data_IF_814719940363
#
_entry.id   IF_814719940363
#
_cell.length_a   1.000
_cell.length_b   1.000
_cell.length_c   1.000
_cell.angle_alpha   90.00
_cell.angle_beta   90.00
_cell.angle_gamma   90.00
#
_symmetry.space_group_name_H-M   'P 1'
#
loop_
_entity.id
_entity.type
_entity.pdbx_description
1 polymer ?
#
# COMPACT_ATOMS: atom_id res chain seq x y z
N UNK A 1 20.87 13.11 -28.19
CA UNK A 1 20.54 13.53 -26.93
C UNK A 1 20.25 14.44 -27.59
N UNK A 2 18.62 15.38 -27.52
CA UNK A 2 18.07 16.62 -27.53
C UNK A 2 17.72 17.70 -26.67
N UNK A 3 18.10 18.77 -27.20
CA UNK A 3 18.27 20.00 -25.64
C UNK A 3 16.79 19.65 -25.17
N UNK A 4 15.93 19.57 -25.47
CA UNK A 4 14.37 19.38 -24.76
C UNK A 4 14.37 18.32 -23.56
N UNK A 5 15.22 17.57 -23.13
CA UNK A 5 15.02 16.72 -22.42
C UNK A 5 15.36 17.44 -20.69
N UNK A 6 15.79 18.63 -20.46
CA UNK A 6 16.11 19.34 -19.40
C UNK A 6 14.88 20.24 -18.91
N UNK A 7 13.34 19.51 -20.09
CA UNK A 7 12.55 20.32 -19.33
C UNK A 7 11.23 19.45 -19.19
N UNK A 8 11.79 17.93 -19.11
CA UNK A 8 10.56 16.82 -19.08
C UNK A 8 11.68 16.22 -17.67
N UNK A 9 10.47 15.81 -16.72
CA UNK A 9 10.85 15.05 -15.27
C UNK A 9 10.02 14.12 -15.51
N UNK A 10 10.36 13.42 -14.84
CA UNK A 10 10.04 11.77 -15.10
C UNK A 10 9.52 10.83 -13.43
N UNK A 11 8.71 10.65 -13.26
CA UNK A 11 8.25 10.14 -11.95
C UNK A 11 7.41 9.30 -12.11
N UNK A 12 7.53 8.09 -11.25
CA UNK A 12 7.01 6.72 -10.70
C UNK A 12 6.15 7.11 -9.07
N UNK A 13 5.03 6.60 -9.27
CA UNK A 13 4.21 6.92 -7.93
C UNK A 13 3.18 5.60 -7.87
N UNK A 14 3.55 5.35 -6.43
CA UNK A 14 2.86 4.72 -5.84
C UNK A 14 1.33 5.16 -4.93
N UNK A 15 1.01 5.20 -5.55
CA UNK A 15 -0.66 5.84 -4.93
C UNK A 15 -1.04 4.56 -3.55
N UNK A 16 -0.48 4.34 -2.93
CA UNK A 16 -1.42 3.48 -2.04
C UNK A 16 -2.12 4.70 -1.15
N UNK A 17 -3.87 3.66 -0.53
CA UNK A 17 -4.32 3.98 0.33
C UNK A 17 -3.63 4.72 2.20
N UNK A 18 -2.75 4.06 2.64
CA UNK A 18 -1.77 3.73 3.82
C UNK A 18 -0.72 5.41 3.09
N UNK A 19 0.15 4.90 2.82
CA UNK A 19 1.14 5.42 2.34
C UNK A 19 1.66 5.61 0.83
N UNK A 20 1.72 7.43 0.30
CA UNK A 20 2.24 7.38 -1.04
C UNK A 20 3.68 7.12 -0.91
N UNK A 21 3.99 6.79 -2.48
CA UNK A 21 5.88 7.13 -2.51
C UNK A 21 5.97 7.55 -3.77
N UNK A 22 7.20 8.26 -4.23
CA UNK A 22 7.35 8.95 -5.17
C UNK A 22 8.83 8.75 -5.77
N UNK A 23 8.93 8.00 -6.59
CA UNK A 23 10.53 7.91 -7.07
C UNK A 23 10.86 8.87 -8.63
N UNK A 24 12.02 9.53 -7.94
CA UNK A 24 12.22 11.06 -8.86
C UNK A 24 13.74 10.70 -9.18
N UNK A 25 14.54 10.74 -10.52
CA UNK A 25 15.96 10.39 -10.01
C UNK A 25 16.39 9.86 -9.73
N UNK A 26 15.73 8.66 -10.02
CA UNK A 26 16.18 7.00 -9.34
C UNK A 26 16.39 6.72 -8.02
N UNK A 27 15.54 7.47 -7.12
CA UNK A 27 15.33 7.73 -5.69
C UNK A 27 13.62 7.84 -5.17
N UNK A 28 13.60 7.32 -4.03
CA UNK A 28 12.65 7.90 -3.08
C UNK A 28 12.71 8.64 -2.55
N UNK A 29 12.09 10.07 -3.05
CA UNK A 29 12.03 11.36 -2.87
C UNK A 29 11.11 11.62 -1.99
N UNK A 30 9.70 10.78 -1.93
CA UNK A 30 8.52 10.91 -1.39
C UNK A 30 8.35 9.43 -0.65
N UNK A 31 8.26 9.71 0.77
CA UNK A 31 7.54 8.37 1.96
C UNK A 31 6.98 9.19 2.98
N UNK A 32 5.57 9.24 2.46
CA UNK A 32 4.36 10.17 2.72
C UNK A 32 3.59 9.37 3.39
N UNK A 33 2.41 9.35 4.38
CA UNK A 33 1.44 9.37 4.72
C UNK A 33 0.14 9.33 3.62
N UNK A 34 -0.63 8.89 2.93
CA UNK A 34 -1.60 9.27 2.25
C UNK A 34 -2.87 10.33 3.09
N UNK A 35 -2.57 11.31 3.45
CA UNK A 35 -3.48 12.13 4.31
C UNK A 35 -2.98 13.68 4.13
N UNK A 36 -4.60 14.21 4.00
CA UNK A 36 -3.88 15.78 3.92
C UNK A 36 -4.90 16.40 4.83
N UNK A 37 -4.61 17.58 5.79
CA UNK A 37 -4.88 18.22 5.80
C UNK A 37 -5.73 19.63 5.79
N UNK A 38 -6.86 20.15 5.79
CA UNK A 38 -7.85 21.30 5.39
C UNK A 38 -8.42 22.44 6.61
N UNK A 39 -8.41 23.65 6.05
CA UNK A 39 -9.26 24.63 6.65
C UNK A 39 -10.60 24.60 6.84
N UNK A 40 -11.47 23.92 7.58
CA UNK A 40 -12.81 23.31 7.20
C UNK A 40 -13.81 25.26 6.45
N UNK A 41 -12.93 26.25 6.99
CA UNK A 41 -13.57 27.33 6.52
C UNK A 41 -13.46 27.89 5.18
N UNK A 42 -11.82 27.63 4.85
CA UNK A 42 -11.18 27.88 3.57
C UNK A 42 -11.22 26.87 2.67
N UNK A 43 -11.69 26.08 3.08
CA UNK A 43 -11.19 24.82 2.24
C UNK A 43 -9.82 24.69 1.58
N UNK A 44 -8.61 25.35 2.36
CA UNK A 44 -7.39 25.34 1.98
C UNK A 44 -6.95 23.61 2.35
N UNK A 45 -5.77 23.24 1.96
CA UNK A 45 -5.06 22.39 2.54
C UNK A 45 -3.82 23.38 2.98
N UNK A 46 -3.63 22.52 4.48
CA UNK A 46 -2.42 23.21 5.41
C UNK A 46 -1.86 22.34 5.37
N UNK A 47 -1.74 20.92 5.71
CA UNK A 47 -0.98 20.45 5.21
C UNK A 47 -0.67 19.02 4.87
N UNK A 48 0.30 18.29 4.30
CA UNK A 48 0.00 16.94 3.55
C UNK A 48 1.14 15.94 4.04
N UNK A 49 0.61 14.52 4.15
CA UNK A 49 1.97 13.35 4.65
C UNK A 49 1.61 13.33 6.25
N UNK A 50 2.90 13.15 6.85
CA UNK A 50 3.94 13.29 7.83
C UNK A 50 3.14 14.58 8.71
N UNK A 51 3.19 15.78 7.85
CA UNK A 51 3.02 16.76 9.01
C UNK A 51 1.03 16.82 9.06
N UNK A 52 0.40 16.36 8.14
CA UNK A 52 -1.44 16.16 8.24
C UNK A 52 -1.38 15.13 9.08
N UNK A 53 -0.57 13.71 9.41
CA UNK A 53 -0.81 12.65 9.99
C UNK A 53 -0.46 13.14 11.73
N UNK A 54 0.52 14.03 11.90
CA UNK A 54 0.44 14.51 13.36
C UNK A 54 -0.46 15.61 13.62
N UNK A 55 -1.71 15.46 12.79
CA UNK A 55 -2.91 16.46 13.04
C UNK A 55 -4.06 15.45 13.34
N UNK A 56 -3.99 14.23 12.67
CA UNK A 56 -5.03 13.34 12.44
C UNK A 56 -5.44 13.00 14.33
N UNK A 57 -6.68 12.85 14.39
CA UNK A 57 -7.15 12.83 15.37
C UNK A 57 -7.41 13.44 16.71
N UNK A 58 -6.27 14.78 16.56
CA UNK A 58 -5.93 15.53 17.20
C UNK A 58 -6.63 17.00 16.82
N UNK A 59 -7.64 17.11 16.09
CA UNK A 59 -8.12 18.51 14.95
C UNK A 59 -8.94 19.35 16.07
N UNK A 60 -8.94 20.54 16.79
CA UNK A 60 -10.29 21.10 16.51
C UNK A 60 -11.01 21.01 15.33
N UNK A 61 -12.30 22.19 15.87
CA UNK A 61 -13.53 21.91 14.90
C UNK A 61 -13.08 22.75 13.52
N UNK A 62 -11.80 23.52 13.47
CA UNK A 62 -11.35 24.25 12.34
C UNK A 62 -10.94 23.07 11.36
N UNK A 63 -10.25 22.37 11.54
CA UNK A 63 -9.34 21.66 11.11
C UNK A 63 -10.06 20.22 10.40
N UNK A 64 -9.80 19.60 9.41
CA UNK A 64 -10.78 18.56 9.45
C UNK A 64 -9.00 17.75 8.48
N UNK A 65 -8.79 16.48 9.43
CA UNK A 65 -8.20 15.62 8.02
C UNK A 65 -9.05 14.46 7.02
N UNK A 66 -8.35 14.56 6.41
CA UNK A 66 -8.87 13.54 4.74
C UNK A 66 -7.89 12.85 4.55
N UNK A 67 -8.09 11.56 4.98
CA UNK A 67 -7.20 10.19 4.18
C UNK A 67 -8.44 9.85 2.38
N UNK A 68 -7.35 11.09 1.24
CA UNK A 68 -8.28 10.48 0.22
C UNK A 68 -8.14 9.65 -0.66
N UNK A 69 -7.95 8.55 -0.41
CA UNK A 69 -7.66 6.83 -1.20
C UNK A 69 -8.34 6.49 0.18
N UNK A 70 -9.02 4.93 -0.45
CA UNK A 70 -9.10 3.90 0.93
C UNK A 70 -9.66 2.92 -0.16
N UNK A 71 -9.71 1.82 0.55
CA UNK A 71 -9.47 0.83 -0.32
C UNK A 71 -9.16 0.74 -1.81
N UNK A 72 -7.65 1.08 -1.79
CA UNK A 72 -6.68 1.42 -3.01
C UNK A 72 -7.60 2.09 -4.05
N UNK A 73 -8.69 2.75 -3.80
CA UNK A 73 -9.04 4.21 -4.90
C UNK A 73 -9.61 5.54 -4.54
N UNK A 74 -9.82 6.11 -5.01
CA UNK A 74 -9.87 7.73 -4.77
C UNK A 74 -11.30 7.78 -4.26
N UNK A 75 -10.82 8.02 -2.88
CA UNK A 75 -12.83 8.33 -2.48
C UNK A 75 -12.93 9.83 -2.27
N UNK A 76 -11.81 10.84 -2.35
CA UNK A 76 -11.57 12.11 -2.37
C UNK A 76 -10.97 12.60 -3.39
N UNK A 77 -11.10 13.15 -4.42
CA UNK A 77 -10.54 13.41 -5.88
C UNK A 77 -10.07 14.78 -5.25
N UNK A 78 -10.50 15.71 -5.05
CA UNK A 78 -10.21 17.21 -4.57
C UNK A 78 -8.91 16.94 -3.43
N UNK A 79 -9.35 16.41 -2.23
CA UNK A 79 -8.35 15.65 -1.72
C UNK A 79 -7.03 15.48 -2.47
N UNK A 80 -7.32 13.86 -3.18
CA UNK A 80 -6.46 13.21 -3.80
C UNK A 80 -5.49 14.08 -4.41
N UNK A 81 -6.11 14.76 -5.65
CA UNK A 81 -5.20 16.10 -6.18
C UNK A 81 -4.10 16.49 -5.68
N UNK A 82 -4.73 17.26 -4.61
CA UNK A 82 -4.25 18.56 -3.73
C UNK A 82 -2.75 17.66 -2.95
N UNK A 83 -3.29 16.20 -2.52
CA UNK A 83 -2.01 15.36 -1.88
C UNK A 83 -0.95 15.03 -3.17
N UNK A 84 -1.15 14.72 -4.38
CA UNK A 84 -0.28 14.66 -5.40
C UNK A 84 0.04 15.45 -5.62
N UNK A 85 -0.34 16.86 -5.60
CA UNK A 85 0.40 18.51 -6.06
C UNK A 85 1.32 18.64 -4.79
N UNK A 86 0.76 18.34 -3.83
CA UNK A 86 1.84 18.58 -2.36
C UNK A 86 2.86 17.98 -2.62
N UNK A 87 2.83 16.67 -2.76
CA UNK A 87 4.10 15.38 -3.00
C UNK A 87 5.34 16.50 -3.75
N UNK A 88 4.09 16.54 -4.90
CA UNK A 88 5.13 17.28 -6.30
C UNK A 88 6.40 18.47 -5.89
N UNK A 89 5.30 19.37 -4.92
CA UNK A 89 6.18 20.18 -4.45
C UNK A 89 7.24 20.04 -3.18
N UNK A 90 6.75 18.66 -3.11
CA UNK A 90 8.19 17.84 -2.34
C UNK A 90 9.56 18.20 -2.95
N UNK A 91 9.60 17.68 -4.03
CA UNK A 91 10.24 17.19 -4.87
C UNK A 91 11.02 18.44 -6.14
N UNK A 92 10.23 18.99 -6.40
CA UNK A 92 10.07 20.38 -7.43
C UNK A 92 9.64 21.64 -6.66
N UNK A 93 10.37 22.42 -5.72
CA UNK A 93 9.82 23.68 -4.98
C UNK A 93 9.17 24.79 -6.27
N UNK A 94 8.56 25.77 -6.06
CA UNK A 94 7.79 26.55 -7.01
C UNK A 94 8.70 27.80 -7.56
N UNK A 95 9.68 27.59 -6.92
CA UNK A 95 11.20 29.04 -7.36
C UNK A 95 11.85 29.10 -8.78
N UNK A 96 11.18 27.65 -9.48
CA UNK A 96 11.63 27.90 -10.90
C UNK A 96 10.99 28.71 -12.12
N UNK A 97 11.71 29.38 -12.54
CA UNK A 97 10.92 30.52 -13.55
C UNK A 97 10.33 29.24 -14.64
N UNK A 98 10.74 28.02 -14.84
CA UNK A 98 9.80 27.32 -15.89
C UNK A 98 9.43 25.76 -15.09
N UNK A 99 8.19 25.52 -15.38
CA UNK A 99 7.59 24.35 -14.32
C UNK A 99 7.97 23.44 -15.58
N UNK A 100 8.54 22.13 -15.31
CA UNK A 100 8.86 20.93 -15.91
C UNK A 100 7.98 20.41 -16.36
N UNK A 101 7.68 19.75 -17.64
CA UNK A 101 6.73 19.04 -18.42
C UNK A 101 6.95 17.36 -17.27
N UNK A 102 6.30 16.98 -16.89
CA UNK A 102 5.76 15.76 -15.78
C UNK A 102 5.26 14.62 -17.02
N UNK A 103 6.42 13.39 -16.61
CA UNK A 103 5.34 12.67 -16.96
C UNK A 103 5.98 11.49 -16.00
N UNK A 104 4.14 10.66 -15.70
CA UNK A 104 3.98 9.79 -14.60
C UNK A 104 3.85 8.86 -15.16
N UNK A 105 4.33 7.70 -14.87
CA UNK A 105 4.03 6.07 -14.17
C UNK A 105 2.95 6.11 -12.64
N UNK A 106 1.67 5.24 -12.76
CA UNK A 106 1.59 5.25 -11.51
C UNK A 106 0.67 4.05 -11.42
N UNK A 107 1.03 3.24 -9.99
CA UNK A 107 0.53 2.22 -9.91
C UNK A 107 -1.19 2.03 -9.73
N UNK A 108 -1.78 1.31 -9.78
CA UNK A 108 -3.13 0.96 -9.73
C UNK A 108 -3.43 -0.29 -9.27
N UNK A 109 -3.99 -0.82 -8.01
CA UNK A 109 -4.93 -2.56 -8.21
C UNK A 109 -5.51 -3.04 -9.40
N UNK A 110 -5.42 -4.54 -9.70
CA UNK A 110 -5.80 -5.00 -10.19
C UNK A 110 -7.04 -5.24 -10.98
N UNK A 111 -7.95 -5.05 -9.63
CA UNK A 111 -9.34 -4.99 -9.39
C UNK A 111 -10.54 -3.67 -9.31
N UNK A 112 -9.04 -2.66 -10.26
CA UNK A 112 -9.95 -1.25 -10.73
C UNK A 112 -11.29 -1.13 -11.49
N UNK A 113 -12.12 -0.32 -11.62
CA UNK A 113 -12.80 -0.35 -12.70
C UNK A 113 -12.57 0.94 -13.49
N UNK A 114 -12.48 0.98 -14.64
CA UNK A 114 -12.02 2.20 -15.87
C UNK A 114 -12.73 3.58 -15.33
N UNK A 115 -13.77 4.06 -14.55
CA UNK A 115 -14.39 5.01 -13.74
C UNK A 115 -12.98 5.11 -12.64
N UNK A 116 -12.36 4.62 -12.08
CA UNK A 116 -11.54 4.97 -10.92
C UNK A 116 -10.04 4.87 -11.46
N UNK A 117 -9.97 4.22 -12.88
CA UNK A 117 -9.21 4.37 -13.41
C UNK A 117 -8.42 5.73 -14.14
N UNK A 118 -9.71 6.11 -14.63
CA UNK A 118 -10.06 7.46 -14.79
C UNK A 118 -9.73 8.43 -13.87
N UNK A 119 -10.36 8.86 -12.93
CA UNK A 119 -9.88 8.96 -11.78
C UNK A 119 -8.52 9.75 -11.13
N UNK A 120 -8.00 8.19 -11.49
CA UNK A 120 -6.44 8.61 -11.26
C UNK A 120 -5.48 9.06 -12.22
N UNK A 121 -6.22 9.30 -13.56
CA UNK A 121 -5.40 9.99 -14.51
C UNK A 121 -6.00 11.15 -14.23
N UNK A 122 -7.01 11.63 -14.63
CA UNK A 122 -7.49 13.13 -14.23
C UNK A 122 -7.18 13.45 -12.94
N UNK A 123 -7.11 13.47 -11.86
CA UNK A 123 -5.97 13.90 -10.77
C UNK A 123 -4.61 13.93 -10.92
N UNK A 124 -4.00 12.52 -11.80
CA UNK A 124 -2.38 13.01 -11.77
C UNK A 124 -2.14 14.44 -12.78
N UNK A 125 -3.30 14.49 -14.00
CA UNK A 125 -3.24 15.58 -14.96
C UNK A 125 -3.70 16.80 -14.35
N UNK A 126 -4.16 17.13 -13.34
CA UNK A 126 -5.04 18.26 -12.66
C UNK A 126 -3.88 18.60 -11.75
N UNK A 127 -2.83 17.46 -11.10
CA UNK A 127 -1.83 18.07 -10.24
C UNK A 127 -0.73 18.00 -11.28
N UNK A 128 -0.41 17.96 -12.92
CA UNK A 128 0.54 18.90 -13.53
C UNK A 128 0.91 17.98 -14.34
N UNK A 129 0.73 16.49 -14.43
CA UNK A 129 0.96 16.00 -15.51
C UNK A 129 0.78 15.86 -17.43
N UNK A 130 1.78 16.10 -17.76
CA UNK A 130 1.47 15.90 -18.96
C UNK A 130 0.99 14.34 -19.85
N UNK A 131 1.73 13.78 -18.93
CA UNK A 131 1.59 12.28 -19.77
C UNK A 131 1.16 11.50 -18.31
N UNK A 132 0.62 10.42 -18.49
CA UNK A 132 0.01 9.99 -17.37
C UNK A 132 0.60 8.42 -18.09
N UNK A 133 1.32 6.61 -17.45
CA UNK A 133 0.77 5.79 -17.67
C UNK A 133 0.33 5.29 -16.21
N UNK A 134 -0.47 4.15 -16.61
CA UNK A 134 -0.96 3.25 -15.43
C UNK A 134 -0.24 2.03 -15.37
N UNK A 135 0.54 1.28 -14.53
CA UNK A 135 0.57 0.16 -14.36
C UNK A 135 -0.08 -0.53 -12.85
N UNK A 136 -0.09 -2.39 -13.15
CA UNK A 136 -0.81 -3.12 -12.15
C UNK A 136 0.09 -3.16 -10.86
N UNK A 137 -0.65 -3.02 -9.93
CA UNK A 137 0.30 -3.27 -8.37
C UNK A 137 0.99 -4.64 -8.38
N UNK A 138 0.54 -5.75 -8.51
CA UNK A 138 1.13 -6.93 -9.07
C UNK A 138 2.29 -7.46 -9.76
N UNK A 139 2.14 -6.69 -11.42
CA UNK A 139 3.12 -6.49 -12.09
C UNK A 139 4.17 -5.38 -11.40
N UNK A 140 3.99 -4.39 -11.37
CA UNK A 140 5.04 -3.50 -10.65
C UNK A 140 5.55 -4.43 -9.46
N UNK A 141 5.17 -4.95 -8.13
CA UNK A 141 5.79 -5.29 -7.21
C UNK A 141 7.15 -6.64 -7.94
N UNK A 142 6.03 -7.62 -9.08
CA UNK A 142 7.28 -8.25 -9.44
C UNK A 142 8.47 -7.84 -10.00
N UNK A 143 8.24 -6.40 -10.67
CA UNK A 143 9.71 -5.99 -11.15
C UNK A 143 10.50 -5.70 -10.23
N UNK A 144 9.70 -4.45 -8.96
CA UNK A 144 10.17 -4.46 -7.73
C UNK A 144 10.93 -5.21 -7.05
N UNK A 145 11.13 -6.79 -7.21
CA UNK A 145 11.48 -7.95 -6.63
C UNK A 145 12.46 -8.12 -7.31
N UNK A 146 12.48 -7.58 -8.99
CA UNK A 146 13.20 -8.48 -9.97
C UNK A 146 13.25 -9.55 -10.40
N UNK A 147 11.62 -10.25 -10.51
CA UNK A 147 11.25 -11.44 -11.27
C UNK A 147 11.45 -10.94 -13.01
N UNK A 148 11.45 -11.48 -13.74
CA UNK A 148 11.24 -11.32 -15.09
C UNK A 148 9.90 -12.18 -15.63
N UNK A 149 9.27 -10.73 -15.95
CA UNK A 149 7.85 -10.56 -16.42
C UNK A 149 7.12 -11.05 -17.70
N UNK A 150 8.50 -11.00 -18.19
CA UNK A 150 8.45 -11.54 -19.92
C UNK A 150 8.71 -12.89 -20.12
N UNK A 151 9.21 -13.54 -18.97
CA UNK A 151 9.72 -14.74 -19.37
C UNK A 151 8.42 -16.03 -19.04
N UNK A 152 7.77 -16.68 -19.78
CA UNK A 152 6.96 -18.11 -20.40
C UNK A 152 6.90 -18.99 -18.41
N UNK A 153 7.03 -17.99 -17.51
CA UNK A 153 6.87 -18.59 -16.24
C UNK A 153 6.12 -18.28 -14.93
N UNK A 154 5.23 -18.83 -14.56
CA UNK A 154 4.20 -18.46 -13.71
C UNK A 154 5.03 -18.05 -12.48
N UNK A 155 4.60 -16.45 -11.86
CA UNK A 155 4.97 -15.76 -10.39
C UNK A 155 3.77 -15.75 -9.66
N UNK A 156 3.66 -16.25 -8.82
CA UNK A 156 2.37 -15.84 -8.30
C UNK A 156 3.27 -14.70 -6.69
N UNK A 157 2.47 -13.66 -6.94
CA UNK A 157 2.43 -12.19 -6.08
C UNK A 157 1.39 -12.53 -5.08
N UNK A 158 1.89 -12.15 -4.17
CA UNK A 158 1.34 -11.64 -2.82
C UNK A 158 1.61 -9.93 -2.40
N UNK A 159 0.95 -8.86 -2.74
CA UNK A 159 0.86 -7.56 -2.30
C UNK A 159 -0.10 -7.11 -1.43
N UNK A 160 0.31 -6.82 -0.08
CA UNK A 160 -0.69 -6.36 1.46
C UNK A 160 -0.68 -5.67 1.70
N UNK A 161 -1.18 -4.10 1.03
CA UNK A 161 -1.05 -3.03 0.54
C UNK A 161 -1.63 -2.26 2.63
N UNK A 162 -1.91 -1.04 2.10
CA UNK A 162 -2.70 -0.41 3.46
C UNK A 162 -4.41 -0.74 3.12
N UNK A 163 -4.95 -0.47 2.04
CA UNK A 163 -6.43 -0.97 2.04
C UNK A 163 -6.28 -2.27 1.01
N UNK A 164 -5.91 -2.50 0.53
CA UNK A 164 -6.07 -4.00 -0.63
C UNK A 164 -5.11 -5.06 -0.40
N UNK A 165 -5.90 -5.83 -0.23
CA UNK A 165 -4.06 -7.26 -0.91
C UNK A 165 -4.63 -7.66 -2.23
N UNK A 166 -3.77 -7.69 -3.16
CA UNK A 166 -3.44 -8.11 -4.55
C UNK A 166 -3.38 -9.57 -4.52
N UNK A 167 -3.44 -10.50 -4.92
CA UNK A 167 -3.06 -11.39 -5.06
C UNK A 167 -2.83 -12.19 -6.72
N UNK A 168 -2.00 -11.91 -7.29
CA UNK A 168 -1.69 -12.12 -8.84
C UNK A 168 -0.89 -13.52 -9.10
N UNK A 169 -1.22 -13.84 -10.25
CA UNK A 169 -0.22 -14.81 -11.18
C UNK A 169 0.62 -13.92 -12.29
N UNK A 170 1.54 -13.63 -12.60
CA UNK A 170 2.30 -13.13 -13.76
C UNK A 170 2.63 -14.13 -14.50
N UNK A 171 2.62 -14.02 -15.78
CA UNK A 171 3.80 -14.24 -16.42
C UNK A 171 3.59 -13.75 -18.22
N UNK A 172 4.62 -13.77 -19.15
CA UNK A 172 4.60 -13.61 -20.35
C UNK A 172 3.85 -11.90 -20.42
N UNK A 173 4.50 -10.99 -19.85
CA UNK A 173 4.18 -10.02 -19.57
C UNK A 173 2.61 -9.19 -19.30
N UNK A 174 1.91 -10.68 -18.35
CA UNK A 174 0.68 -10.11 -18.66
C UNK A 174 0.02 -10.48 -16.93
N UNK A 175 -1.41 -10.62 -16.46
CA UNK A 175 -1.67 -11.20 -15.16
C UNK A 175 -2.57 -12.00 -15.98
N UNK A 176 -2.23 -13.36 -15.41
CA UNK A 176 -2.67 -14.93 -15.96
C UNK A 176 -4.51 -14.58 -15.07
N UNK A 177 -4.16 -14.82 -13.94
CA UNK A 177 -5.42 -14.15 -12.64
C UNK A 177 -5.05 -13.93 -11.68
N UNK A 178 -6.28 -12.94 -11.02
CA UNK A 178 -5.80 -12.44 -9.97
C UNK A 178 -7.18 -12.18 -9.04
N UNK A 179 -6.76 -11.94 -7.46
CA UNK A 179 -7.84 -11.86 -6.79
C UNK A 179 -7.07 -10.21 -6.00
N UNK A 180 -8.40 -9.62 -6.09
CA UNK A 180 -8.27 -8.06 -4.97
C UNK A 180 -9.49 -8.33 -4.01
N UNK A 181 -8.78 -7.94 -3.01
CA UNK A 181 -9.96 -7.81 -1.68
C UNK A 181 -9.32 -6.43 -0.44
N UNK A 182 -10.46 -6.32 -0.42
CA UNK A 182 -10.38 -4.61 0.38
C UNK A 182 -10.21 -5.53 2.08
N UNK A 183 -9.56 -6.40 2.46
CA UNK A 183 -8.94 -6.82 3.30
C UNK A 183 -7.20 -6.56 3.29
N UNK A 184 -6.84 -5.31 4.58
CA UNK A 184 -5.01 -5.06 4.49
C UNK A 184 -5.04 -4.72 5.39
N UNK A 185 -4.02 -3.80 5.38
CA UNK A 185 -3.21 -3.05 6.86
C UNK A 185 -4.54 -2.47 7.98
N UNK A 186 -4.97 -1.80 6.88
CA UNK A 186 -6.39 -0.85 7.72
C UNK A 186 -7.28 -1.82 8.37
N UNK A 187 -7.57 -2.67 7.18
CA UNK A 187 -8.41 -4.10 8.17
C UNK A 187 -7.72 -4.62 9.66
N UNK A 188 -6.54 -4.57 9.55
CA UNK A 188 -5.87 -5.31 10.86
C UNK A 188 -6.07 -4.13 11.74
N UNK A 189 -5.20 -3.09 11.81
CA UNK A 189 -5.78 -1.93 12.80
C UNK A 189 -7.37 -2.13 13.24
N UNK A 190 -8.09 -1.85 12.42
CA UNK A 190 -9.75 -1.54 13.13
C UNK A 190 -10.19 -2.50 13.61
N UNK A 191 -9.06 -4.00 13.33
CA UNK A 191 -9.34 -5.41 14.18
C UNK A 191 -8.87 -4.93 15.67
N UNK A 192 -7.59 -4.64 15.47
CA UNK A 192 -7.38 -4.38 16.79
C UNK A 192 -7.46 -2.80 17.58
N UNK A 193 -8.10 -2.01 17.17
CA UNK A 193 -9.00 -1.15 17.60
C UNK A 193 -10.52 -1.86 18.37
N UNK A 194 -10.70 -2.48 17.59
CA UNK A 194 -12.27 -3.08 17.97
C UNK A 194 -11.52 -4.51 18.64
N UNK A 195 -10.92 -4.83 19.06
CA UNK A 195 -10.52 -6.19 20.27
C UNK A 195 -10.26 -5.72 21.21
N UNK A 196 -9.17 -4.00 21.45
CA UNK A 196 -8.99 -3.69 22.44
C UNK A 196 -10.00 -2.65 23.36
N UNK A 197 -11.17 -2.29 22.44
CA UNK A 197 -12.24 -1.75 23.31
C UNK A 197 -13.23 -2.94 23.55
N UNK A 198 -13.17 -4.40 23.07
CA UNK A 198 -14.42 -5.45 23.87
C UNK A 198 -13.39 -6.13 24.47
N UNK A 199 -12.40 -6.55 24.51
CA UNK A 199 -11.87 -7.24 25.62
C UNK A 199 -11.20 -6.50 26.93
N UNK A 200 -10.57 -5.49 26.72
CA UNK A 200 -9.65 -4.83 27.29
C UNK A 200 -10.35 -3.47 27.96
N UNK A 201 -12.35 -3.13 27.42
CA UNK A 201 -12.55 -2.14 28.08
C UNK A 201 -11.54 -0.58 27.66
N UNK A 202 -11.36 -0.82 26.52
CA UNK A 202 -10.02 0.20 26.03
C UNK A 202 -10.61 0.92 24.64
N UNK A 203 -10.44 2.28 24.70
CA UNK A 203 -10.57 3.23 23.59
C UNK A 203 -9.34 3.76 22.82
N UNK A 204 -9.15 3.30 21.89
CA UNK A 204 -7.77 3.55 21.69
C UNK A 204 -7.92 4.51 19.93
N UNK A 205 -7.14 4.92 19.22
CA UNK A 205 -7.12 5.95 18.22
C UNK A 205 -6.28 4.54 16.92
N UNK A 206 -6.68 5.17 16.06
CA UNK A 206 -5.79 4.56 14.84
C UNK A 206 -4.30 4.39 14.78
N UNK A 207 -3.71 5.44 15.05
CA UNK A 207 -2.24 5.67 15.34
C UNK A 207 -2.18 4.20 16.16
N UNK A 208 -2.65 4.56 17.48
CA UNK A 208 -2.52 3.58 18.57
C UNK A 208 -2.09 2.14 18.09
N UNK A 209 -3.28 1.45 17.73
CA UNK A 209 -3.70 0.24 16.75
C UNK A 209 -2.39 -0.16 15.95
N UNK A 210 -2.02 1.01 15.04
CA UNK A 210 -1.01 0.68 14.23
C UNK A 210 0.15 0.47 14.94
N UNK A 211 0.26 1.15 15.64
CA UNK A 211 1.73 0.88 16.58
C UNK A 211 1.49 -0.28 17.38
N UNK A 212 0.33 -0.90 18.10
CA UNK A 212 0.21 -2.04 18.42
C UNK A 212 0.36 -3.22 17.24
N UNK A 213 0.13 -3.04 16.17
CA UNK A 213 0.27 -3.92 14.90
C UNK A 213 1.62 -4.00 14.65
N UNK A 214 2.46 -2.67 14.78
CA UNK A 214 3.98 -2.97 14.41
C UNK A 214 4.41 -3.91 15.33
N UNK A 215 4.58 -3.27 16.76
CA UNK A 215 5.05 -3.80 17.84
C UNK A 215 5.22 -5.12 17.88
N UNK A 216 3.69 -5.43 17.74
CA UNK A 216 3.71 -7.02 18.75
C UNK A 216 2.24 -7.64 17.84
N UNK A 217 2.22 -7.10 16.53
CA UNK A 217 1.41 -7.51 15.57
C UNK A 217 1.94 -9.36 15.20
N UNK A 218 0.94 -10.38 14.99
CA UNK A 218 1.49 -11.46 14.35
C UNK A 218 0.43 -12.07 14.10
N UNK A 219 0.59 -13.08 12.83
CA UNK A 219 -0.12 -14.00 12.01
C UNK A 219 -0.59 -15.29 13.07
N UNK A 220 0.29 -15.92 14.14
CA UNK A 220 0.65 -16.76 14.57
C UNK A 220 0.28 -16.76 16.08
N UNK A 221 -0.32 -17.64 16.91
CA UNK A 221 -0.87 -17.33 18.27
C UNK A 221 1.03 -17.80 18.93
N UNK A 222 1.42 -18.74 18.14
CA UNK A 222 2.91 -19.12 18.96
C UNK A 222 3.92 -18.67 17.98
N UNK A 223 5.10 -18.30 18.03
CA UNK A 223 6.16 -17.80 17.47
C UNK A 223 7.46 -18.08 17.92
N UNK A 224 8.58 -18.48 17.15
CA UNK A 224 9.51 -19.06 17.51
C UNK A 224 10.57 -18.06 17.91
N UNK A 225 10.68 -16.60 17.13
CA UNK A 225 11.00 -15.54 18.19
C UNK A 225 10.17 -14.36 18.64
N UNK A 226 9.35 -14.43 20.19
CA UNK A 226 8.96 -13.79 20.50
C UNK A 226 9.45 -12.35 20.44
N UNK A 227 7.99 -11.07 19.68
CA UNK A 227 8.58 -9.75 20.76
C UNK A 227 8.04 -9.63 21.78
N UNK A 228 9.04 -8.43 22.87
CA UNK A 228 8.74 -7.98 23.52
C UNK A 228 6.89 -7.38 23.98
N UNK A 229 6.11 -7.82 25.19
CA UNK A 229 5.33 -7.31 25.44
C UNK A 229 4.76 -5.83 24.97
N UNK A 230 3.93 -5.54 24.86
CA UNK A 230 3.72 -3.56 24.21
C UNK A 230 2.57 -2.78 24.96
N UNK A 231 3.21 -2.06 25.77
CA UNK A 231 2.55 -1.00 26.66
C UNK A 231 1.59 0.26 26.10
N UNK A 232 0.58 0.03 26.24
CA UNK A 232 -0.59 0.96 25.60
C UNK A 232 -1.36 1.67 26.70
N UNK A 233 -1.53 3.24 26.00
CA UNK A 233 -2.38 3.55 26.58
C UNK A 233 -3.48 4.29 26.00
N UNK A 234 -4.46 4.18 26.60
CA UNK A 234 -6.13 5.07 26.01
C UNK A 234 -7.14 5.36 27.41
N UNK A 235 -8.24 5.65 26.92
CA UNK A 235 -9.43 5.83 27.74
C UNK A 235 -10.13 4.87 28.05
N UNK A 236 -10.11 4.38 29.21
CA UNK A 236 -11.09 3.34 29.63
C UNK A 236 -12.41 3.77 29.53
N UNK A 237 -13.53 2.75 28.83
CA UNK A 237 -14.72 2.88 28.62
C UNK A 237 -15.84 3.16 29.49
N UNK A 238 -15.30 2.16 30.80
CA UNK A 238 -16.35 2.22 32.01
C UNK A 238 -16.67 3.56 32.64
N UNK A 239 -14.87 4.38 32.75
CA UNK A 239 -14.66 5.40 34.31
C UNK A 239 -14.36 6.32 33.44
N UNK A 240 -14.09 6.60 31.92
CA UNK A 240 -13.48 7.79 31.20
C UNK A 240 -12.19 7.89 31.65
N UNK A 241 -11.45 7.49 32.27
CA UNK A 241 -10.30 7.80 33.20
C UNK A 241 -9.17 6.66 32.06
N UNK A 242 -7.87 7.87 31.58
CA UNK A 242 -6.99 7.16 30.72
C UNK A 242 -6.02 6.37 31.61
N UNK A 243 -6.46 5.05 31.03
CA UNK A 243 -5.53 3.51 31.39
C UNK A 243 -4.70 3.71 31.29
N UNK A 244 -3.52 2.58 30.90
CA UNK A 244 -2.55 2.12 30.67
C UNK A 244 -2.56 0.46 30.89
N UNK A 245 -2.37 -0.68 29.44
CA UNK A 245 -2.50 -1.91 29.94
C UNK A 245 -1.10 -2.37 29.09
N UNK A 246 -0.78 -3.91 29.45
CA UNK A 246 0.11 -4.19 28.41
C UNK A 246 -0.47 -5.22 27.70
N UNK A 247 -0.22 -5.63 26.43
CA UNK A 247 -0.77 -6.34 24.82
C UNK A 247 0.41 -7.13 24.81
N UNK A 248 0.05 -8.45 24.27
CA UNK A 248 0.82 -9.17 23.85
C UNK A 248 0.92 -9.68 22.21
N UNK A 249 1.86 -10.18 21.79
CA UNK A 249 1.54 -11.02 20.74
C UNK A 249 0.51 -12.02 20.35
N UNK A 250 0.41 -12.76 21.17
CA UNK A 250 -0.85 -13.56 21.06
C UNK A 250 -1.99 -12.95 20.71
N UNK A 251 -2.40 -12.17 21.94
CA UNK A 251 -3.91 -11.18 21.66
C UNK A 251 -4.07 -10.88 20.58
N UNK A 252 -2.79 -10.42 19.93
CA UNK A 252 -3.00 -10.08 18.53
C UNK A 252 -3.53 -10.45 17.50
N UNK A 253 -2.73 -11.29 17.51
CA UNK A 253 -3.11 -12.83 16.39
C UNK A 253 -4.02 -13.36 16.68
N UNK A 254 -5.01 -13.21 17.44
CA UNK A 254 -6.39 -13.98 17.84
C UNK A 254 -7.27 -12.70 17.20
N UNK A 255 -7.13 -11.50 17.64
CA UNK A 255 -7.90 -10.44 17.48
C UNK A 255 -7.43 -10.34 15.34
N UNK A 256 -6.54 -10.55 15.07
CA UNK A 256 -6.39 -10.59 13.32
C UNK A 256 -6.87 -12.07 13.10
N UNK A 257 -7.03 -12.48 13.57
CA UNK A 257 -7.42 -14.04 12.58
C UNK A 257 -8.33 -14.26 11.62
N UNK A 258 -9.61 -13.56 11.97
CA UNK A 258 -10.20 -13.71 10.94
C UNK A 258 -10.17 -12.89 9.47
N UNK A 259 -9.06 -11.77 9.69
CA UNK A 259 -8.75 -11.23 8.39
C UNK A 259 -7.79 -11.60 8.03
N UNK A 260 -6.96 -12.13 8.39
CA UNK A 260 -5.53 -12.83 8.15
C UNK A 260 -6.41 -14.23 7.31
N UNK A 261 -7.15 -15.29 7.62
CA UNK A 261 -8.38 -16.05 7.06
C UNK A 261 -8.98 -15.47 5.54
N UNK A 262 -9.40 -14.07 5.83
CA UNK A 262 -10.09 -13.69 4.45
C UNK A 262 -9.06 -13.77 2.96
N UNK A 263 -7.51 -13.18 3.53
CA UNK A 263 -6.60 -13.10 3.00
C UNK A 263 -6.09 -14.62 2.10
N UNK A 264 -6.17 -15.70 3.47
CA UNK A 264 -5.78 -17.27 2.90
C UNK A 264 -6.57 -17.21 1.60
N UNK A 265 -8.02 -16.96 1.74
CA UNK A 265 -9.26 -17.36 1.12
C UNK A 265 -8.93 -17.24 -0.41
N UNK A 266 -8.31 -15.88 -0.48
CA UNK A 266 -8.27 -15.05 -1.90
C UNK A 266 -6.71 -15.86 -2.21
N UNK A 267 -6.02 -16.05 -1.53
CA UNK A 267 -4.55 -17.02 -1.86
C UNK A 267 -4.95 -18.45 -2.62
N UNK A 268 -5.80 -18.88 -1.71
CA UNK A 268 -6.26 -20.09 -2.38
C UNK A 268 -7.49 -20.42 -3.72
N UNK A 269 -8.35 -19.52 -3.85
CA UNK A 269 -8.72 -18.75 -4.89
C UNK A 269 -8.18 -18.42 -6.21
N UNK A 270 -7.06 -17.96 -6.14
CA UNK A 270 -6.01 -17.65 -6.87
C UNK A 270 -5.21 -18.63 -7.51
N UNK A 271 -4.98 -19.48 -7.04
CA UNK A 271 -3.95 -20.96 -6.83
C UNK A 271 -5.17 -21.98 -7.46
N UNK A 272 -6.79 -21.74 -7.10
CA UNK A 272 -7.33 -22.59 -7.86
C UNK A 272 -7.89 -22.47 -9.45
N UNK A 273 -7.47 -21.31 -9.96
CA UNK A 273 -8.01 -20.53 -10.75
C UNK A 273 -6.80 -20.92 -11.44
N UNK A 274 -5.82 -20.46 -11.25
CA UNK A 274 -4.11 -20.77 -11.87
C UNK A 274 -4.42 -22.10 -12.98
N UNK A 275 -3.58 -22.18 -14.20
CA UNK A 275 -3.64 -22.93 -14.89
C UNK A 275 -2.61 -24.16 -14.84
N UNK A 276 -2.89 -25.35 -15.01
CA UNK A 276 -1.92 -26.44 -14.67
C UNK A 276 -0.39 -25.87 -15.08
N UNK A 277 -0.12 -25.77 -15.78
CA UNK A 277 1.14 -25.08 -16.46
C UNK A 277 2.08 -23.99 -15.17
N UNK A 278 1.54 -23.03 -15.43
CA UNK A 278 1.37 -21.81 -14.25
C UNK A 278 1.56 -22.57 -12.64
N UNK A 279 0.79 -23.15 -12.32
CA UNK A 279 0.91 -23.87 -11.24
C UNK A 279 1.87 -24.88 -10.87
N UNK A 280 2.13 -25.46 -11.72
CA UNK A 280 3.28 -25.73 -11.38
C UNK A 280 4.76 -25.56 -11.52
N UNK A 281 5.02 -24.43 -12.05
CA UNK A 281 6.25 -23.25 -11.80
C UNK A 281 6.01 -22.31 -10.42
N UNK A 282 4.76 -22.00 -9.98
CA UNK A 282 4.58 -21.75 -8.37
C UNK A 282 4.81 -22.53 -7.63
N UNK A 283 4.81 -24.38 -7.69
CA UNK A 283 5.00 -25.12 -6.87
C UNK A 283 6.59 -25.10 -6.86
N UNK A 284 7.15 -25.05 -7.77
CA UNK A 284 8.86 -24.95 -8.21
C UNK A 284 9.78 -23.26 -7.15
N UNK A 285 8.81 -22.24 -7.77
CA UNK A 285 9.39 -20.96 -7.46
C UNK A 285 9.20 -20.14 -5.94
N UNK A 286 7.46 -20.63 -5.58
CA UNK A 286 7.05 -19.95 -4.85
C UNK A 286 6.32 -19.04 -4.44
N UNK A 287 5.69 -18.69 -3.52
CA UNK A 287 5.13 -17.32 -3.51
C UNK A 287 5.72 -16.51 -2.83
N UNK A 288 5.92 -14.89 -3.79
CA UNK A 288 6.55 -13.73 -3.11
C UNK A 288 5.34 -13.06 -2.58
N UNK A 289 5.95 -12.39 -1.56
CA UNK A 289 5.00 -11.74 -0.29
C UNK A 289 5.59 -10.13 -0.55
N UNK A 290 4.80 -9.42 -0.65
CA UNK A 290 5.40 -7.94 -1.03
C UNK A 290 3.87 -6.99 -0.08
N UNK A 291 4.45 -5.36 0.16
CA UNK A 291 3.74 -4.58 0.44
C UNK A 291 3.80 -4.74 2.44
N UNK A 292 3.34 -3.60 2.97
CA UNK A 292 3.56 -3.56 4.21
C UNK A 292 2.91 -4.15 5.20
N UNK A 293 2.00 -5.22 4.29
CA UNK A 293 1.31 -6.69 5.30
C UNK A 293 2.21 -7.75 5.45
N UNK A 294 3.36 -7.59 4.74
CA UNK A 294 4.31 -8.94 4.69
C UNK A 294 5.03 -8.73 5.80
N UNK A 295 5.48 -7.78 6.22
CA UNK A 295 5.99 -7.46 7.61
C UNK A 295 5.17 -7.65 8.86
N UNK A 296 4.13 -8.46 8.57
CA UNK A 296 3.42 -9.00 10.06
C UNK A 296 3.95 -10.59 10.32
N UNK A 297 4.64 -10.46 11.65
CA UNK A 297 5.29 -11.43 11.45
C UNK A 297 4.74 -12.89 11.92
N UNK A 298 4.98 -14.11 11.03
CA UNK A 298 4.89 -15.32 10.97
C UNK A 298 3.66 -15.06 9.83
N UNK A 299 3.34 -14.27 9.14
CA UNK A 299 2.18 -14.17 7.88
C UNK A 299 2.57 -15.65 7.01
N UNK A 300 3.89 -15.10 6.41
CA UNK A 300 4.33 -16.28 5.92
C UNK A 300 4.77 -17.81 6.21
N UNK A 301 5.10 -17.39 7.66
CA UNK A 301 4.87 -19.06 7.85
C UNK A 301 3.21 -19.51 8.31
N UNK A 302 2.36 -18.61 8.49
CA UNK A 302 1.05 -18.87 7.92
C UNK A 302 0.15 -19.49 6.70
N UNK A 303 0.62 -18.77 5.64
CA UNK A 303 0.49 -18.85 4.16
C UNK A 303 1.39 -20.05 4.23
N UNK A 304 2.64 -20.37 3.95
CA UNK A 304 3.22 -21.25 3.73
C UNK A 304 2.25 -23.14 3.98
N UNK A 305 1.94 -23.18 5.65
CA UNK A 305 1.00 -24.14 6.40
C UNK A 305 -0.12 -23.61 5.71
N UNK A 306 -0.68 -23.31 5.45
CA UNK A 306 -2.45 -23.50 4.56
C UNK A 306 -1.82 -23.60 3.43
N UNK A 307 -1.15 -23.24 2.72
CA UNK A 307 -0.97 -23.61 0.93
C UNK A 307 0.04 -24.79 0.87
N UNK A 308 0.90 -25.01 1.52
CA UNK A 308 1.98 -26.05 1.63
C UNK A 308 2.82 -25.30 0.90
N UNK A 309 3.28 -23.88 0.12
CA UNK A 309 4.37 -23.40 -0.45
C UNK A 309 5.18 -22.78 -0.06
N UNK A 310 6.15 -22.74 -1.17
CA UNK A 310 7.45 -21.91 0.17
C UNK A 310 6.51 -20.24 -0.42
N UNK A 311 7.65 -19.60 0.62
CA UNK A 311 6.35 -18.48 0.99
C UNK A 311 7.94 -17.33 0.82
N UNK A 312 8.23 -16.40 0.23
CA UNK A 312 9.20 -15.47 0.11
C UNK A 312 8.77 -14.21 0.11
N UNK A 313 9.32 -13.92 1.53
CA UNK A 313 9.42 -12.16 1.88
C UNK A 313 10.20 -11.20 0.95
N UNK A 314 9.67 -10.49 -0.02
CA UNK A 314 11.05 -9.43 -0.22
C UNK A 314 11.46 -8.73 0.74
N UNK A 315 12.79 -8.59 0.29
CA UNK A 315 14.24 -7.46 1.22
C UNK A 315 13.39 -6.43 1.55
N UNK A 316 12.57 -5.41 0.72
CA UNK A 316 12.01 -4.27 1.27
C UNK A 316 10.46 -4.41 0.56
N UNK A 317 10.00 -5.03 1.32
CA UNK A 317 8.34 -4.99 0.70
C UNK A 317 7.60 -3.90 0.62
N UNK A 318 8.02 -2.93 1.40
CA UNK A 318 7.28 -1.35 1.29
C UNK A 318 7.20 -0.86 -0.08
N UNK A 319 8.33 -1.18 -0.56
CA UNK A 319 9.41 -0.08 -1.86
C UNK A 319 9.04 -1.29 -3.15
N UNK A 320 8.73 -2.15 -2.81
CA UNK A 320 8.47 -2.88 -4.76
C UNK A 320 7.41 -2.74 -5.54
N UNK A 321 6.27 -2.29 -4.83
CA UNK A 321 5.80 -1.70 -5.95
C UNK A 321 6.58 -0.57 -6.62
N UNK A 322 6.49 0.87 -5.97
CA UNK A 322 7.34 1.71 -6.55
C UNK A 322 8.62 1.67 -6.77
N UNK A 323 9.65 0.56 -6.49
CA UNK A 323 10.63 0.27 -7.52
C UNK A 323 10.10 -0.17 -9.08
N UNK A 324 9.52 -1.27 -8.84
CA UNK A 324 9.00 -1.38 -10.26
C UNK A 324 8.04 -0.59 -11.26
N UNK A 325 7.50 0.17 -10.23
CA UNK A 325 7.08 1.21 -10.98
C UNK A 325 8.37 2.11 -11.82
N UNK A 326 8.83 2.76 -10.85
CA UNK A 326 9.70 2.93 -11.33
C UNK A 326 10.82 2.51 -12.36
N UNK A 327 11.37 1.18 -12.41
CA UNK A 327 11.65 0.53 -13.42
C UNK A 327 11.23 0.65 -14.89
N UNK A 328 9.56 0.30 -14.87
CA UNK A 328 8.36 0.78 -16.10
C UNK A 328 8.76 1.66 -16.29
N UNK A 329 9.29 2.66 -15.81
CA UNK A 329 9.10 4.14 -15.69
C UNK A 329 10.48 4.64 -17.14
N UNK A 330 11.61 4.07 -16.37
CA UNK A 330 13.24 4.16 -17.10
C UNK A 330 13.48 3.47 -18.48
N UNK A 331 12.31 2.54 -18.60
CA UNK A 331 12.79 1.87 -19.92
C UNK A 331 11.48 1.54 -20.52
N UNK A 332 10.29 2.43 -20.72
CA UNK A 332 8.71 2.77 -20.96
C UNK A 332 9.14 1.89 -22.34
N UNK A 333 9.59 1.41 -23.65
CA UNK A 333 9.84 1.31 -24.40
C UNK A 333 9.61 -0.06 -24.48
N UNK A 334 10.65 -0.67 -24.09
CA UNK A 334 10.81 -2.40 -23.65
C UNK A 334 9.56 -2.79 -22.38
N UNK A 335 8.95 -2.13 -21.49
CA UNK A 335 8.15 -2.55 -21.01
C UNK A 335 6.59 -1.59 -21.18
N UNK A 336 6.44 -1.53 -22.73
CA UNK A 336 5.59 -0.65 -23.12
C UNK A 336 4.07 -1.49 -22.98
N UNK A 337 4.31 -3.08 -23.21
CA UNK A 337 3.07 -4.01 -22.68
C UNK A 337 2.54 -4.19 -21.30
N UNK A 338 3.09 -3.45 -20.35
CA UNK A 338 2.62 -3.73 -19.11
C UNK A 338 2.08 -2.00 -19.12
N UNK A 339 1.82 -1.40 -19.52
CA UNK A 339 1.05 -0.13 -19.31
C UNK A 339 -0.04 -0.25 -20.10
N UNK A 340 -1.41 -0.08 -18.81
CA UNK A 340 -3.04 0.06 -19.42
C UNK A 340 -3.74 1.51 -19.56
N UNK A 341 -4.60 1.73 -20.86
CA UNK A 341 -5.31 2.64 -20.75
C UNK A 341 -4.58 3.13 -21.76
#
# INVERSE_FOLDING_TARGET
MGLFNFLTQEIAIDLGTANTLVIAHDKVMVDEPSIVAIDRKTEKIIAVGKRAMQMHEKTHDNIKTIRPLKDGVIADFQAAESMIRGMIQMIFPKNKLFKPSLIMVICIPSGITEVEKRAVKDSAEQAGAKEVYLIQEPMAAALGIGLDVQEPVGHMIIDIGGGTTEVAVVALSGIVCDQSIRVAGDEFTADIVDYMRRQHNLLIGERTAEAIKINVGSALAELDDVPEDYQVSGRDLMTGIPKQLVVTYSEIAHALDKSISKVEEAILKALETTPPELASDIQREGIHLTGGGALLRGLDKRISLKTKLQVHVADDPLRAVVRGTGIALKDRDHYQALFIG
#
